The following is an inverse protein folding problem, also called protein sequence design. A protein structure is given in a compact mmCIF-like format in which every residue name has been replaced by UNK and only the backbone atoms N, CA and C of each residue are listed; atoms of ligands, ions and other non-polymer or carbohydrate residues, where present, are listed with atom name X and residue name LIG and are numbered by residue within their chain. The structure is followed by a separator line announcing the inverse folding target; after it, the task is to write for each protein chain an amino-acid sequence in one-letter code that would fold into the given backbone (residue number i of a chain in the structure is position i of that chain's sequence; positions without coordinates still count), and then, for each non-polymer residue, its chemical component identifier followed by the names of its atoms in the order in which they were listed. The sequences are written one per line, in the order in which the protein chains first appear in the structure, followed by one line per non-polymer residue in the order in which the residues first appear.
data_IF_540076195120
#
_entry.id   IF_540076195120
#
_cell.length_a   1.000
_cell.length_b   1.000
_cell.length_c   1.000
_cell.angle_alpha   90.00
_cell.angle_beta   90.00
_cell.angle_gamma   90.00
#
_symmetry.space_group_name_H-M   'P 1'
#
loop_
_entity.id
_entity.type
_entity.pdbx_description
1 polymer ?
#
# COMPACT_ATOMS: atom_id res chain seq x y z
N UNK A 1 -11.65 -39.62 5.40
CA UNK A 1 -10.39 -38.90 5.52
C UNK A 1 -11.06 -37.38 5.05
N UNK A 2 -11.66 -36.39 5.76
CA UNK A 2 -12.53 -35.21 5.05
C UNK A 2 -11.62 -34.34 4.06
N UNK A 3 -12.17 -34.08 2.84
CA UNK A 3 -11.59 -33.30 2.01
C UNK A 3 -11.92 -31.94 2.51
N UNK A 4 -11.00 -31.57 3.35
CA UNK A 4 -10.83 -29.65 3.65
C UNK A 4 -11.57 -29.18 3.25
N UNK A 5 -12.53 -28.34 3.61
CA UNK A 5 -13.84 -27.32 2.58
C UNK A 5 -12.47 -26.01 1.57
N UNK A 6 -12.49 -25.85 0.67
CA UNK A 6 -12.38 -25.56 -0.62
C UNK A 6 -12.41 -24.12 0.04
N UNK A 7 -13.15 -23.35 0.90
CA UNK A 7 -12.85 -21.68 1.03
C UNK A 7 -11.75 -21.42 2.85
N UNK A 8 -11.22 -22.82 3.39
CA UNK A 8 -10.42 -22.74 4.23
C UNK A 8 -8.68 -22.16 2.85
N UNK A 9 -8.81 -22.72 2.12
CA UNK A 9 -7.87 -22.34 1.05
C UNK A 9 -7.86 -20.84 0.25
N UNK A 10 -9.10 -20.21 0.52
CA UNK A 10 -9.65 -18.40 0.35
C UNK A 10 -9.99 -17.70 1.06
N UNK A 11 -9.60 -18.37 2.23
CA UNK A 11 -9.12 -17.15 3.54
C UNK A 11 -7.69 -16.70 3.31
N UNK A 12 -6.94 -17.31 2.99
CA UNK A 12 -5.27 -17.10 3.12
C UNK A 12 -4.85 -17.65 2.27
N UNK A 13 -4.79 -16.98 0.21
CA UNK A 13 -4.34 -17.98 -0.37
C UNK A 13 -2.59 -17.71 -0.38
N UNK A 14 -2.08 -18.68 -1.05
CA UNK A 14 -1.19 -18.67 -1.60
C UNK A 14 -0.14 -17.65 -1.24
N UNK A 15 -0.66 -17.11 -2.47
CA UNK A 15 0.11 -15.67 -3.16
C UNK A 15 0.18 -14.72 -1.85
N UNK A 16 -1.22 -14.17 -0.99
CA UNK A 16 -0.67 -13.25 -0.09
C UNK A 16 0.28 -13.88 1.06
N UNK A 17 0.28 -15.21 1.17
CA UNK A 17 0.91 -15.93 2.17
C UNK A 17 2.59 -15.43 1.83
N UNK A 18 2.96 -15.60 0.48
CA UNK A 18 4.18 -15.29 -0.22
C UNK A 18 4.46 -14.00 -0.24
N UNK A 19 3.39 -12.87 -0.19
CA UNK A 19 3.77 -11.32 -0.37
C UNK A 19 4.21 -11.26 1.27
N UNK A 20 3.36 -11.73 2.14
CA UNK A 20 3.70 -11.35 4.05
C UNK A 20 5.43 -12.42 4.22
N UNK A 21 5.57 -13.12 3.76
CA UNK A 21 6.66 -13.45 4.10
C UNK A 21 7.72 -12.92 3.69
N UNK A 22 7.67 -12.35 2.29
CA UNK A 22 8.22 -11.37 1.41
C UNK A 22 8.88 -10.37 2.30
N UNK A 23 7.50 -9.72 2.71
CA UNK A 23 7.68 -8.37 3.92
C UNK A 23 8.44 -8.53 4.72
N UNK A 24 7.95 -9.72 5.36
CA UNK A 24 8.63 -10.48 6.63
C UNK A 24 10.77 -10.18 6.49
N UNK A 25 10.96 -11.20 5.15
CA UNK A 25 11.84 -11.28 5.05
C UNK A 25 12.70 -10.14 4.76
N UNK A 26 12.09 -9.21 4.33
CA UNK A 26 13.34 -7.56 4.02
C UNK A 26 12.96 -7.16 5.25
N UNK A 27 12.64 -7.19 6.23
CA UNK A 27 12.84 -6.60 7.56
C UNK A 27 14.32 -7.20 8.07
N UNK A 28 15.24 -6.53 8.38
CA UNK A 28 16.74 -6.45 9.19
C UNK A 28 16.62 -7.40 10.06
N UNK A 29 15.92 -8.18 10.86
CA UNK A 29 16.05 -9.10 11.22
C UNK A 29 14.55 -10.51 11.53
N UNK A 30 14.08 -9.99 10.22
CA UNK A 30 13.18 -10.98 9.98
C UNK A 30 12.06 -11.48 10.54
N UNK A 31 11.13 -12.59 11.26
CA UNK A 31 10.71 -12.71 11.99
C UNK A 31 10.61 -12.45 13.26
N UNK A 32 11.90 -11.82 13.99
CA UNK A 32 12.20 -11.66 14.82
C UNK A 32 11.43 -10.18 15.41
N UNK A 33 12.16 -9.30 14.89
CA UNK A 33 11.62 -7.93 14.39
C UNK A 33 9.98 -7.81 13.65
N UNK A 34 10.05 -8.73 13.18
CA UNK A 34 8.03 -8.66 12.85
C UNK A 34 7.45 -8.99 13.79
N UNK A 35 8.30 -9.97 15.23
CA UNK A 35 7.16 -9.95 16.27
C UNK A 35 7.25 -9.09 17.30
N UNK A 36 8.40 -8.20 16.99
CA UNK A 36 8.72 -6.95 18.09
C UNK A 36 7.76 -5.87 17.85
N UNK A 37 8.05 -5.73 15.91
CA UNK A 37 6.81 -4.84 15.63
C UNK A 37 5.71 -4.73 15.82
N UNK A 38 4.90 -5.89 15.99
CA UNK A 38 3.37 -6.32 16.15
C UNK A 38 2.93 -6.94 17.64
N UNK A 39 4.44 -6.58 18.41
CA UNK A 39 4.03 -7.02 19.92
C UNK A 39 3.55 -7.80 20.50
N UNK A 40 4.23 -9.39 19.67
CA UNK A 40 4.27 -10.79 20.00
C UNK A 40 5.17 -10.70 21.05
N UNK A 41 4.86 -11.34 22.13
CA UNK A 41 6.05 -11.99 23.12
C UNK A 41 5.82 -13.40 23.93
N UNK A 42 6.08 -13.86 24.22
CA UNK A 42 6.17 -15.13 25.09
C UNK A 42 5.88 -14.89 26.79
N UNK A 43 5.23 -15.68 27.19
CA UNK A 43 4.88 -15.64 28.83
C UNK A 43 6.33 -14.45 29.09
N UNK A 44 7.10 -14.69 28.76
CA UNK A 44 8.23 -13.78 29.75
C UNK A 44 8.30 -12.23 29.39
N UNK A 45 7.56 -12.10 28.21
CA UNK A 45 7.33 -10.71 27.84
C UNK A 45 8.87 -10.07 27.21
N UNK A 46 9.59 -10.72 26.85
CA UNK A 46 10.83 -9.98 27.01
C UNK A 46 11.40 -10.87 25.27
N UNK A 47 11.11 -11.90 24.88
CA UNK A 47 10.97 -12.83 24.26
C UNK A 47 10.44 -12.74 22.63
N UNK A 48 10.73 -12.26 21.78
CA UNK A 48 9.80 -12.02 20.55
C UNK A 48 9.23 -13.81 19.84
N UNK A 49 7.48 -13.76 20.15
CA UNK A 49 7.54 -14.98 19.59
C UNK A 49 6.93 -15.45 17.60
N UNK A 50 8.13 -15.57 17.77
CA UNK A 50 8.31 -16.11 16.28
C UNK A 50 7.14 -17.53 15.63
N UNK A 51 7.57 -18.44 16.50
CA UNK A 51 6.24 -18.99 16.48
C UNK A 51 4.22 -18.99 16.09
N UNK A 52 4.31 -17.59 16.69
CA UNK A 52 3.23 -16.96 16.52
C UNK A 52 2.68 -16.74 15.03
N UNK A 53 3.93 -15.83 14.37
CA UNK A 53 3.98 -16.02 12.85
C UNK A 53 3.96 -17.31 11.87
N UNK A 54 4.75 -18.07 12.45
CA UNK A 54 4.99 -19.04 11.58
C UNK A 54 3.49 -20.04 11.54
N UNK A 55 3.04 -20.38 12.67
CA UNK A 55 1.35 -20.97 12.98
C UNK A 55 0.26 -20.18 12.35
N UNK A 56 0.59 -18.64 11.78
CA UNK A 56 -0.60 -18.17 11.36
C UNK A 56 -0.08 -18.15 9.70
N UNK A 57 1.23 -18.60 9.09
CA UNK A 57 1.48 -18.18 7.94
C UNK A 57 1.92 -19.86 7.16
N UNK A 58 1.28 -21.16 7.65
CA UNK A 58 1.66 -22.24 7.66
C UNK A 58 0.43 -22.66 6.62
N UNK A 59 0.73 -24.13 5.47
CA UNK A 59 -0.38 -24.01 4.63
C UNK A 59 -1.02 -25.07 6.15
N UNK A 60 -2.69 -25.44 5.21
CA UNK A 60 -2.90 -26.37 6.13
C UNK A 60 -3.25 -25.84 7.66
N UNK A 61 -2.92 -24.12 8.09
CA UNK A 61 -3.51 -23.74 8.89
C UNK A 61 -5.03 -23.27 9.53
N UNK A 62 -5.01 -23.06 11.01
CA UNK A 62 -6.17 -23.21 11.35
C UNK A 62 -6.27 -21.71 11.89
N UNK A 63 -5.33 -21.31 11.87
CA UNK A 63 -5.13 -19.68 12.33
C UNK A 63 -4.70 -18.78 10.94
N UNK A 64 -5.05 -17.36 10.96
CA UNK A 64 -5.03 -16.70 9.62
C UNK A 64 -3.79 -15.65 10.15
N UNK A 65 -3.44 -15.36 9.40
CA UNK A 65 -2.26 -13.39 9.66
C UNK A 65 -3.77 -12.59 9.57
N UNK A 66 -3.69 -11.69 10.36
CA UNK A 66 -4.55 -10.45 9.63
C UNK A 66 -3.73 -9.54 8.53
N UNK A 67 -4.55 -9.27 8.27
CA UNK A 67 -4.43 -8.06 6.88
C UNK A 67 -3.63 -6.79 7.78
N UNK A 68 -4.08 -6.31 8.50
CA UNK A 68 -3.74 -5.26 9.06
C UNK A 68 -2.12 -5.30 9.99
N UNK A 69 -1.85 -6.43 9.91
CA UNK A 69 -0.38 -6.75 10.71
C UNK A 69 0.35 -6.85 9.18
N UNK A 70 -0.09 -7.54 7.98
CA UNK A 70 0.61 -7.53 6.80
C UNK A 70 1.16 -6.23 6.67
N UNK A 71 0.09 -4.82 6.56
CA UNK A 71 -0.08 -3.66 6.52
C UNK A 71 1.22 -3.06 7.04
N UNK A 72 1.08 -3.57 8.52
CA UNK A 72 1.91 -2.72 9.72
C UNK A 72 3.12 -3.08 8.94
N UNK A 73 3.43 -4.77 9.02
CA UNK A 73 5.01 -4.73 8.77
C UNK A 73 5.55 -4.44 7.28
N UNK A 74 4.88 -4.38 6.23
CA UNK A 74 5.08 -3.71 4.77
C UNK A 74 5.68 -1.99 5.39
N UNK A 75 4.67 -1.56 6.14
CA UNK A 75 5.22 -0.04 6.38
C UNK A 75 6.69 -0.10 7.09
N UNK A 76 6.72 -0.97 7.69
CA UNK A 76 8.08 -1.02 8.75
C UNK A 76 9.25 -1.59 7.92
N UNK A 77 8.94 -2.22 6.61
CA UNK A 77 9.38 -2.81 5.71
C UNK A 77 10.14 -2.02 4.99
N UNK A 78 9.53 -0.63 4.60
CA UNK A 78 9.23 0.26 3.45
C UNK A 78 9.24 -0.46 2.24
N UNK A 79 8.62 -1.28 2.35
CA UNK A 79 8.19 -2.52 1.16
C UNK A 79 6.85 -2.04 0.52
N UNK A 80 6.50 -2.92 -0.96
CA UNK A 80 4.83 -2.86 -1.16
C UNK A 80 4.05 -3.86 -1.72
N UNK A 81 5.42 -4.83 -1.38
CA UNK A 81 4.90 -6.46 -1.56
C UNK A 81 3.30 -7.07 -1.14
N UNK A 82 2.49 -6.51 -0.09
CA UNK A 82 1.43 -7.46 0.34
C UNK A 82 0.35 -6.16 -0.94
N UNK A 83 0.49 -5.19 -0.79
CA UNK A 83 -0.21 -3.92 -1.90
C UNK A 83 -0.26 -4.41 -3.15
N UNK A 84 0.84 -4.79 -3.91
CA UNK A 84 1.67 -4.96 -5.24
C UNK A 84 0.83 -6.74 -5.68
N UNK A 85 0.72 -7.63 -4.59
CA UNK A 85 0.08 -8.06 -4.56
C UNK A 85 -0.99 -8.58 -4.47
N UNK A 86 -2.30 -7.56 -4.03
CA UNK A 86 -3.42 -7.38 -3.82
C UNK A 86 -3.90 -6.96 -5.07
N UNK A 87 -3.09 -6.03 -5.65
CA UNK A 87 -3.24 -5.16 -6.88
C UNK A 87 -3.11 -6.19 -7.98
N UNK A 88 -2.22 -7.01 -8.51
CA UNK A 88 -2.12 -7.85 -8.78
C UNK A 88 -3.44 -9.35 -8.99
N UNK A 89 -3.56 -9.12 -8.19
CA UNK A 89 -4.73 -10.24 -7.70
C UNK A 89 -6.03 -9.84 -8.41
N UNK A 90 -6.22 -8.55 -8.72
CA UNK A 90 -6.89 -7.76 -8.88
C UNK A 90 -6.92 -7.43 -10.35
N UNK A 91 -5.97 -7.72 -11.23
CA UNK A 91 -5.30 -7.52 -12.75
C UNK A 91 -4.97 -6.14 -12.54
N UNK A 92 -4.48 -5.23 -11.96
CA UNK A 92 -4.37 -3.93 -11.78
C UNK A 92 -2.84 -4.36 -11.25
N UNK A 93 -2.60 -2.79 -11.24
CA UNK A 93 -1.25 -2.42 -10.90
C UNK A 93 -1.13 -1.45 -9.46
N UNK A 94 -0.62 -1.45 -8.44
CA UNK A 94 0.25 -0.59 -7.51
C UNK A 94 0.89 0.16 -7.80
N UNK A 95 0.53 1.41 -8.32
CA UNK A 95 1.46 2.49 -8.17
C UNK A 95 2.02 3.61 -6.95
N UNK A 96 2.99 3.51 -6.39
CA UNK A 96 3.08 4.25 -5.10
C UNK A 96 3.43 5.86 -5.66
N UNK A 97 2.67 6.54 -4.80
CA UNK A 97 2.55 8.32 -4.59
C UNK A 97 3.65 8.49 -4.48
N UNK A 98 4.37 9.08 -5.05
CA UNK A 98 5.74 9.78 -4.74
C UNK A 98 5.24 11.04 -3.48
N UNK A 99 5.76 10.74 -2.39
CA UNK A 99 5.64 12.13 -1.53
C UNK A 99 6.98 12.53 -1.73
N UNK A 100 6.51 13.95 -1.90
CA UNK A 100 7.72 15.00 -2.81
C UNK A 100 7.69 15.77 -1.62
N UNK A 101 8.62 16.02 -0.79
CA UNK A 101 9.56 16.58 -0.31
C UNK A 101 9.75 18.11 0.22
N UNK A 102 10.47 18.59 -1.19
CA UNK A 102 10.88 19.79 -1.80
C UNK A 102 10.65 19.56 -3.21
N UNK A 103 9.75 20.46 -4.12
CA UNK A 103 10.00 20.42 -5.23
C UNK A 103 9.44 22.21 -5.77
N UNK A 104 10.62 22.44 -6.57
CA UNK A 104 10.36 23.67 -7.31
C UNK A 104 9.06 24.25 -8.21
N UNK A 105 8.67 24.96 -8.74
CA UNK A 105 7.42 24.97 -9.36
C UNK A 105 7.96 24.63 -11.48
N UNK A 106 9.51 25.19 -11.01
CA UNK A 106 9.86 24.84 -12.66
C UNK A 106 10.18 22.89 -12.95
N UNK A 107 9.89 22.18 -11.87
CA UNK A 107 10.05 20.69 -11.72
C UNK A 107 8.87 20.22 -12.49
N UNK A 108 7.35 20.63 -12.76
CA UNK A 108 6.28 20.27 -13.10
C UNK A 108 6.72 19.53 -14.28
N UNK A 109 7.20 20.83 -15.27
CA UNK A 109 7.56 20.20 -16.61
C UNK A 109 8.08 19.03 -17.04
N UNK A 110 9.50 19.19 -16.06
CA UNK A 110 10.12 18.60 -16.50
C UNK A 110 9.92 17.16 -16.19
N UNK A 111 9.39 16.73 -15.19
CA UNK A 111 8.74 15.77 -14.36
C UNK A 111 7.52 14.98 -15.86
N UNK A 112 6.65 15.61 -16.38
CA UNK A 112 6.21 15.69 -17.92
C UNK A 112 7.03 14.89 -18.83
N UNK A 113 8.11 15.47 -19.43
CA UNK A 113 9.33 15.27 -20.04
C UNK A 113 9.77 14.14 -19.83
N UNK A 114 10.24 13.60 -18.62
CA UNK A 114 10.65 12.42 -18.35
C UNK A 114 9.53 11.64 -18.20
N UNK A 115 8.24 11.52 -18.36
CA UNK A 115 6.77 10.99 -18.45
C UNK A 115 6.55 10.54 -19.69
N UNK A 116 7.20 11.60 -20.41
CA UNK A 116 6.63 11.43 -22.38
C UNK A 116 8.12 10.82 -22.69
N UNK A 117 9.45 10.90 -22.19
CA UNK A 117 10.60 10.35 -22.35
C UNK A 117 10.52 8.27 -22.33
N UNK A 118 9.81 7.94 -21.08
CA UNK A 118 9.64 6.95 -20.61
C UNK A 118 8.16 6.48 -21.60
N UNK A 119 7.18 7.16 -22.19
CA UNK A 119 6.32 6.31 -22.44
C UNK A 119 7.20 6.19 -24.43
N UNK A 120 8.28 6.60 -24.78
CA UNK A 120 8.99 6.93 -26.12
C UNK A 120 9.52 5.53 -25.86
N UNK A 121 10.47 5.08 -24.81
CA UNK A 121 10.86 4.05 -24.74
C UNK A 121 10.32 3.03 -24.56
N UNK A 122 9.30 2.96 -24.07
CA UNK A 122 8.52 2.00 -23.84
C UNK A 122 7.78 1.51 -25.00
N UNK A 123 7.20 2.70 -26.24
CA UNK A 123 6.77 1.92 -27.44
C UNK A 123 7.82 1.46 -28.45
N UNK A 124 9.15 1.73 -27.96
CA UNK A 124 9.96 1.55 -28.93
C UNK A 124 10.26 0.46 -28.80
N UNK A 125 10.40 -0.65 -27.01
CA UNK A 125 10.55 -1.44 -26.75
C UNK A 125 9.44 -2.48 -27.54
N UNK A 126 7.98 -2.02 -27.52
CA UNK A 126 7.18 -3.16 -28.01
C UNK A 126 6.78 -3.21 -28.92
N UNK A 127 7.66 -2.89 -29.66
CA UNK A 127 7.58 -2.83 -31.28
C UNK A 127 8.43 -3.57 -31.33
N UNK A 128 10.13 -3.78 -30.86
CA UNK A 128 10.94 -4.88 -31.05
C UNK A 128 10.56 -5.98 -30.41
N UNK A 129 9.44 -5.76 -29.47
CA UNK A 129 9.69 -7.58 -28.50
C UNK A 129 8.00 -7.90 -29.15
N UNK A 130 7.31 -7.09 -29.97
CA UNK A 130 6.08 -7.68 -30.74
C UNK A 130 6.58 -8.15 -32.08
N UNK A 131 7.78 -8.06 -32.67
CA UNK A 131 7.97 -8.30 -34.15
C UNK A 131 8.38 -9.31 -34.62
N UNK A 132 8.20 -10.41 -33.48
CA UNK A 132 8.51 -11.89 -34.46
C UNK A 132 6.97 -12.82 -33.87
N UNK A 133 6.11 -11.83 -33.18
CA UNK A 133 4.49 -12.24 -33.18
C UNK A 133 4.51 -13.00 -31.73
N UNK A 134 5.31 -12.98 -31.10
CA UNK A 134 5.06 -13.57 -29.81
C UNK A 134 6.02 -13.06 -28.52
N UNK A 135 5.41 -12.88 -27.43
CA UNK A 135 6.27 -12.16 -26.20
C UNK A 135 6.49 -13.58 -25.46
N UNK A 136 7.81 -13.87 -25.35
CA UNK A 136 8.60 -14.29 -24.43
C UNK A 136 8.50 -13.66 -22.99
N UNK A 137 8.50 -14.62 -21.89
CA UNK A 137 9.18 -14.55 -19.95
C UNK A 137 9.96 -13.33 -20.21
N UNK A 138 11.10 -13.32 -20.88
CA UNK A 138 12.26 -12.07 -20.72
C UNK A 138 11.42 -10.59 -20.95
N UNK A 139 10.77 -10.68 -22.32
CA UNK A 139 9.90 -9.83 -22.64
C UNK A 139 8.85 -9.39 -21.80
N UNK A 140 8.05 -10.43 -21.47
CA UNK A 140 7.16 -9.87 -20.44
C UNK A 140 7.51 -9.22 -19.37
N UNK A 141 8.67 -9.79 -18.84
CA UNK A 141 9.53 -8.81 -17.48
C UNK A 141 9.53 -7.55 -17.68
N UNK A 142 10.04 -7.59 -18.66
CA UNK A 142 10.49 -6.26 -19.49
C UNK A 142 9.71 -5.00 -19.59
N UNK A 143 8.59 -5.84 -20.43
CA UNK A 143 7.55 -4.92 -20.53
C UNK A 143 6.87 -4.20 -19.15
N UNK A 144 6.59 -5.26 -18.41
CA UNK A 144 6.23 -4.88 -17.30
C UNK A 144 6.69 -3.77 -16.25
N UNK A 145 7.99 -4.07 -16.24
CA UNK A 145 8.97 -3.28 -15.53
C UNK A 145 9.01 -1.60 -16.10
N UNK A 146 9.32 -1.50 -17.88
CA UNK A 146 9.28 -0.61 -18.64
C UNK A 146 7.56 0.31 -18.00
N UNK A 147 6.50 -0.59 -18.14
CA UNK A 147 4.91 0.28 -17.71
C UNK A 147 5.18 0.53 -16.71
N UNK A 148 5.11 -0.49 -15.55
CA UNK A 148 5.53 0.62 -13.86
C UNK A 148 5.94 1.52 -14.21
N UNK A 149 7.44 1.99 -14.86
CA UNK A 149 8.24 3.19 -14.62
C UNK A 149 7.46 4.49 -15.17
N UNK A 150 6.67 3.58 -16.76
CA UNK A 150 5.86 4.68 -17.14
C UNK A 150 4.44 5.19 -16.17
N UNK A 151 4.00 4.37 -15.34
CA UNK A 151 2.92 4.58 -14.25
C UNK A 151 3.78 5.82 -13.25
N UNK A 152 4.18 4.99 -12.98
CA UNK A 152 4.81 5.79 -11.85
C UNK A 152 5.53 6.97 -12.42
N UNK A 153 6.32 7.36 -13.28
CA UNK A 153 6.67 8.70 -13.69
C UNK A 153 5.22 9.80 -14.11
N UNK A 154 4.23 9.47 -14.62
CA UNK A 154 2.92 9.78 -14.83
C UNK A 154 2.17 9.94 -13.51
N UNK A 155 2.11 9.55 -12.19
CA UNK A 155 1.61 10.07 -10.97
C UNK A 155 2.44 10.91 -10.07
N UNK A 156 4.28 10.82 -10.70
CA UNK A 156 4.57 12.34 -9.83
C UNK A 156 4.35 13.00 -10.75
N UNK A 157 3.86 13.31 -12.29
CA UNK A 157 3.66 14.47 -12.54
C UNK A 157 2.22 15.12 -12.00
N UNK A 158 1.64 14.25 -11.81
CA UNK A 158 -0.01 14.57 -11.43
C UNK A 158 0.18 14.70 -10.02
N UNK A 159 0.77 14.15 -9.20
CA UNK A 159 0.75 14.74 -8.11
C UNK A 159 1.44 16.20 -7.92
N UNK A 160 2.41 16.50 -8.51
CA UNK A 160 2.94 17.53 -8.77
C UNK A 160 2.12 19.03 -8.97
N UNK A 161 1.54 18.43 -10.39
CA UNK A 161 0.15 19.34 -10.74
C UNK A 161 -0.81 19.89 -9.73
N UNK A 162 -1.39 18.46 -9.13
CA UNK A 162 -2.10 19.13 -8.43
C UNK A 162 -1.92 19.72 -6.76
N UNK A 163 -0.70 19.17 -6.29
CA UNK A 163 0.11 19.94 -5.71
C UNK A 163 -0.14 21.61 -5.63
N UNK A 164 0.47 22.07 -6.63
CA UNK A 164 0.59 23.45 -7.56
C UNK A 164 -0.59 24.10 -7.92
N UNK A 165 -1.88 23.52 -8.44
CA UNK A 165 -2.61 23.70 -9.05
C UNK A 165 -3.92 24.02 -7.95
N UNK A 166 -4.09 22.86 -7.51
CA UNK A 166 -5.44 22.63 -6.41
C UNK A 166 -5.26 23.08 -5.61
N UNK A 167 -6.55 24.17 -5.48
CA UNK A 167 -7.04 25.10 -4.17
C UNK A 167 -6.86 24.11 -2.72
N UNK A 168 -5.62 24.99 -1.82
CA UNK A 168 -5.52 23.94 -0.75
C UNK A 168 -7.48 23.56 -0.21
N UNK A 169 -7.56 21.99 0.43
CA UNK A 169 -8.69 21.65 0.41
C UNK A 169 -9.30 22.42 1.73
N UNK A 170 -10.37 23.27 0.95
CA UNK A 170 -11.24 23.67 2.55
C UNK A 170 -11.50 22.23 3.20
N UNK A 171 -10.86 22.48 4.29
CA UNK A 171 -11.66 20.90 5.06
C UNK A 171 -13.14 21.21 5.57
N UNK A 172 -13.95 21.31 4.83
CA UNK A 172 -15.20 21.45 4.57
C UNK A 172 -16.24 19.81 5.64
N UNK A 173 -15.26 19.25 6.81
CA UNK A 173 -15.61 18.45 7.91
C UNK A 173 -16.58 18.93 8.85
N UNK A 174 -16.84 20.45 8.30
CA UNK A 174 -17.90 20.74 9.55
C UNK A 174 -19.24 20.73 8.63
N UNK A 175 -19.23 20.38 7.51
CA UNK A 175 -21.11 20.00 7.00
C UNK A 175 -21.28 18.57 7.34
N UNK A 176 -20.66 17.60 8.14
CA UNK A 176 -21.00 16.67 8.21
C UNK A 176 -21.83 16.88 9.63
N UNK A 177 -21.81 17.28 10.33
CA UNK A 177 -22.71 18.09 11.56
C UNK A 177 -23.98 17.76 11.58
N UNK A 178 -25.00 16.62 11.54
CA UNK A 178 -26.43 17.08 10.85
C UNK A 178 -26.51 18.80 11.96
N UNK A 179 -27.83 19.20 11.64
CA UNK A 179 -28.68 20.47 12.31
C UNK A 179 -29.52 20.15 13.21
N UNK A 180 -29.50 20.45 14.07
CA UNK A 180 -30.11 19.66 15.27
C UNK A 180 -29.41 18.79 16.56
N UNK A 181 -29.17 19.13 17.54
CA UNK A 181 -29.26 19.80 18.62
C UNK A 181 -28.53 20.72 19.16
N UNK A 182 -29.12 22.20 18.88
CA UNK A 182 -28.51 23.15 19.98
C UNK A 182 -28.98 22.44 21.45
N UNK A 183 -28.52 22.18 22.52
CA UNK A 183 -28.26 21.53 24.08
C UNK A 183 -28.24 22.92 24.16
N UNK A 184 -29.43 23.98 25.10
CA UNK A 184 -29.20 25.38 25.38
C UNK A 184 -28.36 24.94 26.90
N UNK A 185 -27.48 25.46 27.29
CA UNK A 185 -26.65 25.75 28.60
C UNK A 185 -26.44 27.19 28.53
N UNK A 186 -27.63 27.66 28.80
CA UNK A 186 -27.63 29.25 29.07
C UNK A 186 -26.71 29.89 30.14
N UNK A 187 -25.67 30.40 29.71
CA UNK A 187 -24.69 31.32 30.77
C UNK A 187 -25.70 32.50 31.31
N UNK A 188 -26.23 32.51 32.45
CA UNK A 188 -26.14 33.28 33.06
C UNK A 188 -26.04 33.74 34.28
N UNK A 189 -24.75 34.50 34.14
CA UNK A 189 -24.36 35.03 35.43
C UNK A 189 -24.86 36.32 35.27
N UNK A 190 -25.30 36.96 36.73
CA UNK A 190 -25.48 38.24 36.53
C UNK A 190 -26.60 38.50 37.89
N UNK A 191 -26.33 38.58 39.16
CA UNK A 191 -27.08 39.06 40.51
C UNK A 191 -27.74 39.98 40.29
N UNK A 192 -28.75 40.16 40.92
CA UNK A 192 -29.16 41.06 41.68
C UNK A 192 -30.51 41.11 42.51
N UNK A 193 -30.85 41.21 43.85
CA UNK A 193 -31.87 41.88 45.16
C UNK A 193 -32.94 41.96 44.97
N UNK A 194 -33.95 41.20 45.57
CA UNK A 194 -34.95 41.76 46.59
C UNK A 194 -34.69 40.45 47.86
#
# INVERSE_FOLDING_TARGET
MGKEPEWKVDKQPAWLVAAIRRTIADLPHGYEEAAEILGLYKSDDITPAKDQLHNRLRSGGDQIFPLEWAMVLQDASGTRHVTDAIARRSNGVFVPLVVIDDIDNGDINQRLMESIEWIGKHSQYLRKATADGVIDQAEREQIEENSYQVMAKWQEHLTLLFRVFCAPEKSNARECAAPGVVASIASGCGETNA
#
